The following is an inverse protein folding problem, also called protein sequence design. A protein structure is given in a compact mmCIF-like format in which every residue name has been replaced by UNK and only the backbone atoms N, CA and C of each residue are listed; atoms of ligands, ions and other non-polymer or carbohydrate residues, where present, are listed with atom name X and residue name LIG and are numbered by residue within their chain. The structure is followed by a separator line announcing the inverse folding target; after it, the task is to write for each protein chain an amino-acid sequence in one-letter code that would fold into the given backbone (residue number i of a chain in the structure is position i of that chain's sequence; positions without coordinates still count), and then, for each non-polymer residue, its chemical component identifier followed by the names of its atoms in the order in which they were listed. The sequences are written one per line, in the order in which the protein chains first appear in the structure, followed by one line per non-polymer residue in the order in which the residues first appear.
data_IF_464300928841
#
_entry.id   IF_464300928841
#
_cell.length_a   1.000
_cell.length_b   1.000
_cell.length_c   1.000
_cell.angle_alpha   90.00
_cell.angle_beta   90.00
_cell.angle_gamma   90.00
#
_symmetry.space_group_name_H-M   'P 1'
#
loop_
_entity.id
_entity.type
_entity.pdbx_description
1 polymer ?
#
# COMPACT_ATOMS: atom_id res chain seq x y z
N UNK A 1 -15.64 30.53 -4.19
CA UNK A 1 -13.84 30.26 -3.36
C UNK A 1 -13.76 28.64 -4.02
N UNK A 2 -13.09 28.65 -4.22
CA UNK A 2 -12.70 27.02 -4.25
C UNK A 2 -11.70 26.97 -3.32
N UNK A 3 -11.25 25.53 -3.37
CA UNK A 3 -10.63 25.06 -1.62
C UNK A 3 -9.24 24.91 -1.80
N UNK A 4 -8.72 25.50 -3.25
CA UNK A 4 -8.01 25.93 -3.60
C UNK A 4 -7.50 27.87 -2.50
N UNK A 5 -8.29 28.41 -2.78
CA UNK A 5 -8.66 29.64 -2.32
C UNK A 5 -8.46 29.88 -0.97
N UNK A 6 -9.24 28.91 -0.48
CA UNK A 6 -9.69 28.46 0.65
C UNK A 6 -8.29 27.83 2.11
N UNK A 7 -7.20 27.32 1.36
CA UNK A 7 -6.04 26.65 1.56
C UNK A 7 -5.51 28.44 2.06
N UNK A 8 -5.12 28.82 0.47
CA UNK A 8 -3.98 29.93 0.50
C UNK A 8 -4.37 30.94 1.86
N UNK A 9 -5.90 31.49 1.44
CA UNK A 9 -6.48 32.63 2.33
C UNK A 9 -6.51 31.79 3.92
N UNK A 10 -5.97 30.68 4.54
CA UNK A 10 -5.72 30.34 5.74
C UNK A 10 -4.49 30.75 5.90
N UNK A 11 -3.07 30.42 5.00
CA UNK A 11 -1.57 30.30 5.35
C UNK A 11 -2.22 32.62 5.13
N UNK A 12 -2.21 32.92 4.40
CA UNK A 12 -2.35 34.73 4.75
C UNK A 12 -2.82 35.24 6.18
N UNK A 13 -4.10 34.58 6.15
CA UNK A 13 -4.72 34.99 7.71
C UNK A 13 -3.46 34.85 8.87
N UNK A 14 -3.11 33.47 8.52
CA UNK A 14 -2.20 33.42 9.92
C UNK A 14 -0.71 33.86 9.44
N UNK A 15 -0.39 34.75 8.48
CA UNK A 15 1.26 35.07 7.93
C UNK A 15 1.96 33.98 7.67
N UNK A 16 1.52 32.23 7.55
CA UNK A 16 2.47 31.29 8.30
C UNK A 16 3.85 31.68 7.57
N UNK A 17 4.88 31.60 8.02
CA UNK A 17 6.39 31.45 7.33
C UNK A 17 6.78 29.89 7.44
N UNK A 18 5.74 28.82 8.38
CA UNK A 18 6.42 27.35 8.62
C UNK A 18 5.33 27.06 8.48
N UNK A 19 4.77 25.67 6.80
CA UNK A 19 3.94 24.97 6.71
C UNK A 19 3.80 23.52 6.58
N UNK A 20 4.01 22.51 7.83
CA UNK A 20 3.93 21.36 7.74
C UNK A 20 3.13 20.46 7.24
N UNK A 21 3.49 19.50 6.15
CA UNK A 21 2.63 18.86 5.46
C UNK A 21 3.03 17.35 5.71
N UNK A 22 2.07 16.95 6.55
CA UNK A 22 2.19 15.54 7.58
C UNK A 22 1.83 14.69 6.88
N UNK A 23 2.64 13.79 6.41
CA UNK A 23 1.83 12.02 6.17
C UNK A 23 1.63 11.25 7.52
N UNK A 24 0.39 9.95 6.70
CA UNK A 24 0.28 9.55 7.92
C UNK A 24 1.28 8.01 8.35
N UNK A 25 1.23 7.14 9.32
CA UNK A 25 2.24 6.45 9.82
C UNK A 25 2.61 5.13 8.76
N UNK A 26 3.83 5.31 8.76
CA UNK A 26 4.44 4.37 7.66
C UNK A 26 4.10 5.07 5.94
N UNK A 27 4.02 6.26 6.05
CA UNK A 27 3.56 6.59 4.70
C UNK A 27 3.65 6.34 3.81
N UNK A 28 3.13 6.10 2.27
CA UNK A 28 3.00 5.72 1.50
C UNK A 28 3.00 6.86 0.02
N UNK A 29 3.35 5.77 -1.31
CA UNK A 29 3.35 6.88 -2.24
C UNK A 29 2.39 7.68 -2.23
N UNK A 30 1.47 7.70 -2.18
CA UNK A 30 0.40 8.61 -2.23
C UNK A 30 0.25 9.82 -1.25
N UNK A 31 0.74 9.54 -0.31
CA UNK A 31 0.67 10.14 1.11
C UNK A 31 2.03 11.45 0.54
N UNK A 32 3.11 10.93 0.16
CA UNK A 32 4.29 11.61 -0.04
C UNK A 32 4.13 12.09 -1.28
N UNK A 33 3.64 11.70 -2.45
CA UNK A 33 3.50 12.73 -3.29
C UNK A 33 2.37 13.40 -3.61
N UNK A 34 1.62 13.37 -2.92
CA UNK A 34 0.80 14.66 -2.86
C UNK A 34 1.20 15.36 -2.25
N UNK A 35 1.92 15.26 -0.97
CA UNK A 35 2.58 16.26 -0.09
C UNK A 35 3.84 17.15 -1.08
N UNK A 36 4.51 16.35 -1.86
CA UNK A 36 5.55 16.65 -2.49
C UNK A 36 4.58 18.06 -3.57
N UNK A 37 4.19 17.37 -4.23
CA UNK A 37 3.19 18.21 -5.42
C UNK A 37 2.55 18.99 -4.72
N UNK A 38 1.76 19.21 -3.23
CA UNK A 38 1.31 20.21 -2.59
C UNK A 38 2.56 21.14 -2.21
N UNK A 39 3.76 20.99 -1.71
CA UNK A 39 5.05 21.42 -1.53
C UNK A 39 4.92 22.68 -2.62
N UNK A 40 5.53 22.01 -4.11
CA UNK A 40 5.30 22.67 -5.55
C UNK A 40 4.58 23.91 -5.58
N UNK A 41 3.22 23.30 -5.72
CA UNK A 41 2.16 24.29 -5.18
C UNK A 41 2.35 25.50 -4.76
N UNK A 42 2.13 25.50 -3.42
CA UNK A 42 2.40 25.91 -2.33
C UNK A 42 3.36 27.51 -2.55
N UNK A 43 4.34 26.71 -3.15
CA UNK A 43 5.71 27.62 -2.85
C UNK A 43 5.46 28.72 -4.53
N UNK A 44 4.76 28.61 -5.20
CA UNK A 44 4.18 29.04 -6.69
C UNK A 44 3.51 30.69 -5.52
N UNK A 45 2.67 30.16 -4.91
CA UNK A 45 1.64 31.12 -4.66
C UNK A 45 2.32 32.01 -3.23
N UNK A 46 2.77 30.92 -2.32
CA UNK A 46 3.41 31.42 -1.25
C UNK A 46 4.91 31.46 -1.44
N UNK A 47 5.58 32.52 -1.81
CA UNK A 47 7.55 31.70 -2.39
C UNK A 47 8.34 32.10 -1.13
N UNK A 48 7.69 32.87 -0.04
CA UNK A 48 8.31 33.10 1.63
C UNK A 48 7.61 32.08 2.50
N UNK A 49 7.09 31.15 2.26
CA UNK A 49 6.83 30.02 2.97
C UNK A 49 7.44 28.93 3.13
N UNK A 50 8.27 28.55 3.93
CA UNK A 50 8.85 27.32 4.39
C UNK A 50 7.82 26.00 4.24
N UNK A 51 8.26 24.78 3.65
CA UNK A 51 7.54 23.94 3.84
C UNK A 51 8.25 22.89 3.90
N UNK A 52 7.84 21.91 4.97
CA UNK A 52 8.42 20.77 5.40
C UNK A 52 7.44 19.66 4.89
N UNK A 53 7.70 18.45 4.57
CA UNK A 53 7.36 17.19 4.39
C UNK A 53 7.49 15.93 5.49
N UNK A 54 7.11 15.88 6.76
CA UNK A 54 6.78 15.13 7.65
C UNK A 54 5.77 14.08 7.71
N UNK A 55 6.86 13.03 8.19
CA UNK A 55 6.83 11.28 8.01
C UNK A 55 7.20 10.84 9.39
N UNK A 56 6.92 10.92 10.42
CA UNK A 56 6.89 10.80 11.99
C UNK A 56 7.66 9.28 12.28
N UNK A 57 6.33 8.52 11.82
CA UNK A 57 6.40 7.47 11.88
C UNK A 57 7.05 6.59 10.93
N UNK A 58 8.09 6.92 10.01
CA UNK A 58 8.90 6.39 8.48
C UNK A 58 7.71 6.54 7.56
N UNK A 59 8.53 6.10 6.63
CA UNK A 59 7.67 5.23 5.40
C UNK A 59 8.29 4.07 5.22
N UNK A 60 6.83 3.76 4.12
CA UNK A 60 6.82 2.07 4.06
C UNK A 60 8.08 1.72 2.89
N UNK A 61 8.30 0.44 2.22
CA UNK A 61 9.65 0.07 1.52
C UNK A 61 9.32 0.46 0.27
N UNK A 62 8.25 0.44 -0.22
CA UNK A 62 8.22 0.76 -2.07
C UNK A 62 8.90 2.83 -1.94
N UNK A 63 7.94 3.00 -1.05
CA UNK A 63 8.06 4.99 -1.03
C UNK A 63 9.75 5.33 -0.47
N UNK A 64 10.29 4.11 0.48
CA UNK A 64 11.90 4.21 0.35
C UNK A 64 12.87 4.00 -0.65
N UNK A 65 11.99 2.97 -1.40
CA UNK A 65 12.83 2.85 -2.97
C UNK A 65 12.40 3.80 -3.98
N UNK A 66 10.99 4.24 -4.07
CA UNK A 66 10.80 5.77 -5.32
C UNK A 66 11.48 7.15 -4.29
N UNK A 67 11.79 7.25 -3.00
CA UNK A 67 13.00 8.81 -2.66
C UNK A 67 14.37 8.35 -3.22
N UNK A 68 14.75 7.07 -3.69
CA UNK A 68 16.32 7.29 -4.28
C UNK A 68 15.90 7.90 -5.76
N UNK A 69 14.45 8.22 -6.03
CA UNK A 69 14.46 8.69 -7.68
C UNK A 69 13.63 9.72 -8.42
N UNK A 70 13.29 10.38 -6.58
CA UNK A 70 12.70 11.58 -6.98
C UNK A 70 13.23 12.48 -6.29
N UNK A 71 13.35 14.02 -6.46
CA UNK A 71 13.91 14.85 -6.27
C UNK A 71 12.83 15.20 -4.46
N UNK A 72 12.65 14.08 -3.58
CA UNK A 72 11.84 14.63 -2.23
C UNK A 72 12.23 14.34 -1.60
N UNK A 73 12.78 15.70 -0.46
CA UNK A 73 12.91 15.34 1.10
C UNK A 73 11.91 14.96 2.16
N UNK A 74 12.11 14.39 3.17
CA UNK A 74 11.34 14.03 3.94
C UNK A 74 11.81 14.17 5.50
N UNK A 75 11.26 14.84 6.67
CA UNK A 75 11.97 14.50 7.80
C UNK A 75 11.21 13.46 8.80
N UNK A 76 11.56 12.63 8.85
CA UNK A 76 11.09 11.70 10.19
C UNK A 76 10.80 11.88 11.43
N UNK A 77 11.36 13.26 11.91
CA UNK A 77 11.29 14.13 13.20
C UNK A 77 10.50 15.22 13.10
N UNK A 78 9.17 15.17 12.50
CA UNK A 78 9.08 16.74 12.07
C UNK A 78 8.99 17.33 13.45
N UNK A 79 9.01 19.19 13.42
CA UNK A 79 8.25 19.74 14.60
C UNK A 79 7.23 20.17 14.63
N UNK A 80 6.34 19.30 15.24
CA UNK A 80 5.06 20.21 15.32
C UNK A 80 4.41 21.60 15.84
N UNK A 81 5.77 21.48 16.95
CA UNK A 81 4.63 23.06 17.24
C UNK A 81 5.47 23.68 16.94
N UNK A 82 6.57 23.83 16.23
CA UNK A 82 7.05 24.85 15.18
C UNK A 82 6.04 25.30 14.04
N UNK A 83 4.90 24.40 13.56
CA UNK A 83 4.52 24.60 12.54
C UNK A 83 3.23 25.98 12.93
N UNK A 84 3.25 26.93 11.66
CA UNK A 84 2.39 27.77 11.90
C UNK A 84 0.73 27.47 11.38
N UNK A 85 1.05 26.08 10.44
CA UNK A 85 -0.19 25.42 9.58
C UNK A 85 0.69 24.26 9.90
N UNK A 86 -0.73 23.51 9.63
CA UNK A 86 -0.42 21.88 9.91
C UNK A 86 -1.42 21.48 8.44
N UNK A 87 -0.58 20.64 7.77
CA UNK A 87 -1.35 20.12 6.39
C UNK A 87 -1.55 18.49 6.61
N UNK A 88 -2.38 17.96 7.16
CA UNK A 88 -2.94 16.38 6.90
C UNK A 88 -2.90 15.96 5.57
N UNK A 89 -1.86 14.60 5.15
CA UNK A 89 -2.39 14.28 3.65
C UNK A 89 -2.80 13.11 3.76
N UNK A 90 -3.65 12.43 2.76
CA UNK A 90 -3.57 10.76 3.35
C UNK A 90 -3.85 10.56 4.18
N UNK A 91 -4.88 11.24 5.26
CA UNK A 91 -5.22 10.57 6.37
C UNK A 91 -6.23 11.62 7.31
N UNK A 92 -6.98 11.37 7.58
CA UNK A 92 -8.25 11.97 8.32
C UNK A 92 -8.58 11.66 9.50
N UNK A 93 -7.64 10.54 9.91
CA UNK A 93 -7.36 9.86 11.80
C UNK A 93 -6.55 10.10 12.31
N UNK A 94 -6.42 11.28 12.96
CA UNK A 94 -4.92 11.89 13.78
C UNK A 94 -4.69 10.73 14.85
N UNK A 95 -5.67 9.76 15.05
CA UNK A 95 -5.13 8.61 16.31
C UNK A 95 -4.22 7.72 15.43
N UNK A 96 -4.21 7.78 14.17
CA UNK A 96 -3.70 7.29 13.50
C UNK A 96 -1.85 7.75 13.29
N UNK A 97 -1.92 8.64 13.69
CA UNK A 97 -0.54 9.33 13.89
C UNK A 97 0.09 9.21 15.21
N UNK A 98 -0.33 8.28 16.36
CA UNK A 98 0.40 7.34 17.18
C UNK A 98 0.81 8.83 18.21
N UNK A 99 2.39 8.32 17.88
CA UNK A 99 3.45 9.57 19.05
C UNK A 99 2.99 10.69 18.98
N UNK A 100 2.51 11.25 17.86
CA UNK A 100 2.54 12.92 17.39
C UNK A 100 0.88 12.97 17.59
N UNK A 101 0.09 11.70 17.92
CA UNK A 101 -1.49 12.58 17.96
C UNK A 101 -1.91 13.87 18.51
N UNK A 102 -1.07 13.30 19.72
CA UNK A 102 -1.47 14.23 21.18
C UNK A 102 -1.00 15.56 21.03
N UNK A 103 0.09 15.62 20.35
CA UNK A 103 1.25 16.96 20.51
C UNK A 103 0.32 17.43 19.18
N UNK A 104 -0.16 16.76 18.39
CA UNK A 104 -0.86 17.74 17.35
C UNK A 104 -2.68 18.08 17.53
N UNK A 105 -3.13 17.30 18.78
CA UNK A 105 -4.01 17.62 19.07
C UNK A 105 -4.05 19.05 19.92
N UNK A 106 -3.06 18.77 20.29
CA UNK A 106 -2.54 20.35 21.56
C UNK A 106 -2.28 21.53 21.04
N UNK A 107 -1.61 20.82 19.40
CA UNK A 107 -1.21 22.42 18.64
C UNK A 107 -2.39 23.64 18.33
N UNK A 108 -2.27 24.78 18.62
CA UNK A 108 -2.78 25.84 18.21
C UNK A 108 -3.02 26.16 16.83
N UNK A 109 -1.82 25.45 15.97
CA UNK A 109 -1.99 25.73 14.65
C UNK A 109 -2.80 25.07 13.68
N UNK A 110 -3.89 25.85 12.83
CA UNK A 110 -5.22 25.48 11.94
C UNK A 110 -4.37 24.09 12.06
N UNK A 111 -4.95 23.69 11.26
CA UNK A 111 -4.79 21.85 10.78
C UNK A 111 -6.05 22.17 9.57
N UNK A 112 -5.11 21.38 8.71
CA UNK A 112 -6.13 21.17 7.19
C UNK A 112 -6.10 19.86 6.80
N UNK A 113 -7.08 19.07 6.52
CA UNK A 113 -7.16 17.98 6.30
C UNK A 113 -7.17 17.77 4.21
N UNK A 114 -6.87 17.37 3.87
CA UNK A 114 -6.64 16.96 2.71
C UNK A 114 -6.36 14.80 1.82
N UNK A 115 -7.99 14.62 2.01
CA UNK A 115 -7.94 13.18 2.26
C UNK A 115 -9.05 12.60 1.24
N UNK A 116 -8.67 10.93 0.52
CA UNK A 116 -9.50 10.92 -0.28
C UNK A 116 -10.53 9.54 0.79
N UNK A 117 -10.07 9.05 1.57
CA UNK A 117 -10.77 8.24 2.92
C UNK A 117 -11.88 8.88 3.30
N UNK A 118 -13.14 7.81 4.10
CA UNK A 118 -14.32 8.33 4.36
C UNK A 118 -13.64 9.46 5.70
N UNK A 119 -14.85 10.55 5.62
CA UNK A 119 -14.28 11.83 6.91
C UNK A 119 -14.57 10.82 8.32
N UNK A 120 -13.60 11.41 9.25
CA UNK A 120 -13.41 11.32 10.45
C UNK A 120 -14.42 12.53 11.34
N UNK A 121 -15.33 12.10 11.54
CA UNK A 121 -15.98 13.79 12.36
C UNK A 121 -15.13 14.01 13.95
N UNK A 122 -14.21 13.33 14.57
CA UNK A 122 -13.54 14.02 15.49
C UNK A 122 -12.31 14.92 15.15
N UNK A 123 -11.80 14.07 13.82
CA UNK A 123 -10.76 14.92 12.99
C UNK A 123 -11.52 15.86 12.25
N UNK A 124 -12.55 16.44 12.08
CA UNK A 124 -13.58 17.44 11.32
C UNK A 124 -13.43 18.57 12.43
N UNK A 125 -13.66 17.85 13.41
CA UNK A 125 -14.08 19.07 14.62
C UNK A 125 -12.82 20.40 14.59
N UNK A 126 -11.96 19.65 14.69
CA UNK A 126 -10.45 20.31 15.35
C UNK A 126 -9.81 20.77 13.75
N UNK A 127 -10.03 20.73 12.50
CA UNK A 127 -9.60 21.18 11.43
C UNK A 127 -10.23 22.57 10.83
N UNK A 128 -9.33 23.21 10.33
CA UNK A 128 -10.10 24.73 10.07
C UNK A 128 -10.64 24.56 8.21
N UNK A 129 -9.94 23.51 7.80
CA UNK A 129 -10.26 23.20 6.31
C UNK A 129 -10.36 21.69 6.42
N UNK A 130 -11.57 20.90 5.59
CA UNK A 130 -11.48 20.07 5.33
C UNK A 130 -11.75 19.59 3.44
N UNK A 131 -10.71 19.40 3.27
CA UNK A 131 -11.02 18.99 1.67
C UNK A 131 -10.96 17.25 1.22
N UNK A 132 -11.85 16.42 1.28
CA UNK A 132 -12.55 15.19 1.54
C UNK A 132 -13.41 15.20 0.06
N UNK A 133 -12.44 13.57 -0.83
CA UNK A 133 -13.36 13.62 -1.82
C UNK A 133 -13.12 12.14 -2.07
N UNK A 134 -14.43 11.39 -0.92
CA UNK A 134 -14.37 9.78 -1.22
C UNK A 134 -14.60 9.37 -2.79
N UNK A 135 -14.81 10.16 -3.53
CA UNK A 135 -14.90 9.56 -5.15
C UNK A 135 -13.42 9.41 -5.73
N UNK A 136 -12.64 9.95 -5.24
CA UNK A 136 -10.74 10.13 -5.91
C UNK A 136 -10.57 8.47 -5.42
N UNK A 137 -9.66 8.05 -6.42
CA UNK A 137 -9.32 6.68 -5.59
C UNK A 137 -7.81 6.95 -5.46
N UNK A 138 -7.20 8.23 -5.46
CA UNK A 138 -5.76 8.59 -4.48
C UNK A 138 -5.67 10.17 -4.21
N UNK A 139 -5.05 10.72 -2.99
CA UNK A 139 -5.15 11.65 -2.79
C UNK A 139 -4.12 12.51 -3.52
N UNK A 140 -3.44 12.01 -4.15
CA UNK A 140 -2.74 12.90 -5.61
C UNK A 140 -3.66 13.27 -6.42
N UNK A 141 -5.00 12.78 -6.88
CA UNK A 141 -6.53 13.22 -7.42
C UNK A 141 -6.61 14.45 -7.19
N UNK A 142 -6.90 14.91 -5.54
CA UNK A 142 -7.17 15.86 -5.15
C UNK A 142 -6.48 17.01 -5.34
N UNK A 143 -4.94 16.98 -5.32
CA UNK A 143 -3.87 17.58 -5.06
C UNK A 143 -4.15 18.03 -7.01
N UNK A 144 -4.04 17.12 -7.45
CA UNK A 144 -4.49 17.13 -9.49
C UNK A 144 -5.23 18.77 -9.32
N UNK A 145 -6.56 18.19 -8.71
CA UNK A 145 -7.32 19.19 -8.63
C UNK A 145 -7.01 20.46 -8.01
N UNK A 146 -6.68 20.85 -6.93
CA UNK A 146 -6.13 22.08 -6.47
C UNK A 146 -5.33 23.02 -7.29
N UNK A 147 -4.36 22.01 -8.36
CA UNK A 147 -3.44 22.86 -9.44
C UNK A 147 -4.57 23.29 -10.35
N UNK A 148 -5.62 22.80 -10.80
CA UNK A 148 -6.84 23.02 -11.87
C UNK A 148 -7.65 23.90 -11.28
N UNK A 149 -7.91 24.33 -9.96
CA UNK A 149 -8.51 25.41 -8.97
C UNK A 149 -7.50 26.71 -9.26
N UNK A 150 -5.92 26.42 -8.96
CA UNK A 150 -5.01 27.23 -8.65
C UNK A 150 -4.91 27.92 -10.21
N UNK A 151 -5.55 27.80 -11.82
CA UNK A 151 -5.41 27.58 -12.87
C UNK A 151 -3.97 27.66 -13.12
N UNK A 152 -3.35 26.35 -12.65
CA UNK A 152 -1.43 26.32 -13.12
C UNK A 152 -1.38 24.71 -13.01
N UNK A 153 -0.29 24.36 -13.89
CA UNK A 153 -0.18 23.02 -14.02
C UNK A 153 0.92 22.40 -13.27
N UNK A 154 0.96 21.54 -13.01
CA UNK A 154 2.48 21.22 -12.32
C UNK A 154 3.90 20.60 -13.12
N UNK A 155 4.63 21.22 -12.61
CA UNK A 155 6.12 20.73 -13.46
C UNK A 155 6.37 19.45 -13.66
N UNK A 156 7.02 18.86 -14.58
CA UNK A 156 7.24 17.49 -14.97
C UNK A 156 7.61 16.57 -13.29
N UNK A 157 8.35 17.37 -12.48
CA UNK A 157 8.49 16.17 -11.86
C UNK A 157 7.37 16.37 -10.45
N UNK A 158 6.60 17.44 -10.28
CA UNK A 158 5.22 16.89 -9.52
C UNK A 158 4.62 16.47 -10.12
N UNK A 159 4.39 16.15 -11.74
CA UNK A 159 3.45 15.62 -12.97
C UNK A 159 3.86 14.28 -12.24
N UNK A 160 5.11 13.74 -12.06
CA UNK A 160 5.51 12.38 -12.24
C UNK A 160 5.31 12.03 -10.67
N UNK A 161 5.26 13.16 -9.73
CA UNK A 161 4.72 12.42 -8.32
C UNK A 161 3.42 12.12 -8.46
N UNK A 162 2.36 13.00 -8.86
CA UNK A 162 0.76 12.50 -9.33
C UNK A 162 0.24 11.64 -9.81
N UNK A 163 0.89 11.41 -10.77
CA UNK A 163 1.43 10.30 -11.56
C UNK A 163 1.61 8.76 -10.96
N UNK A 164 2.64 8.65 -10.15
CA UNK A 164 3.12 7.93 -9.05
C UNK A 164 2.03 7.43 -8.18
N UNK A 165 1.24 8.81 -7.19
CA UNK A 165 0.64 8.48 -6.07
C UNK A 165 -0.36 7.83 -6.36
N UNK A 166 -1.61 8.24 -7.80
CA UNK A 166 -2.44 7.52 -8.21
C UNK A 166 -1.84 6.12 -8.61
N UNK A 167 -1.07 5.77 -9.37
CA UNK A 167 -0.42 4.16 -9.67
C UNK A 167 -0.63 3.11 -8.65
N UNK A 168 -0.12 4.10 -7.60
CA UNK A 168 0.31 3.41 -6.40
C UNK A 168 -1.04 2.69 -5.93
N UNK A 169 -2.11 3.68 -5.40
CA UNK A 169 -3.45 3.33 -5.12
C UNK A 169 -4.61 2.73 -6.15
N UNK A 170 -4.10 2.77 -7.01
CA UNK A 170 -5.28 1.91 -8.06
C UNK A 170 -4.43 1.04 -8.17
N UNK A 171 -3.46 0.48 -7.62
CA UNK A 171 -2.19 -1.12 -8.03
C UNK A 171 -2.33 -1.14 -9.94
N UNK A 172 -1.28 0.03 -10.02
CA UNK A 172 -1.31 0.43 -11.24
C UNK A 172 -2.56 0.32 -12.54
N UNK A 173 -3.74 1.36 -11.70
CA UNK A 173 -4.50 1.34 -12.54
C UNK A 173 -5.65 0.53 -12.63
N UNK A 174 -5.42 -0.82 -11.93
CA UNK A 174 -6.25 -1.72 -12.57
C UNK A 174 -7.72 -1.08 -11.59
N UNK A 175 -7.40 -0.56 -11.02
CA UNK A 175 -8.61 0.09 -9.34
C UNK A 175 -9.43 1.51 -10.13
N UNK A 176 -8.67 2.19 -11.16
CA UNK A 176 -8.84 3.65 -11.59
C UNK A 176 -10.30 3.61 -12.15
N UNK A 177 -10.87 4.52 -11.69
CA UNK A 177 -12.46 5.13 -12.77
C UNK A 177 -12.22 6.25 -13.54
N UNK A 178 -13.18 6.17 -14.88
CA UNK A 178 -13.02 7.32 -15.60
C UNK A 178 -12.32 8.55 -15.33
N UNK A 179 -12.27 9.42 -14.48
CA UNK A 179 -12.00 10.32 -13.72
C UNK A 179 -10.92 10.49 -13.67
N UNK A 180 -10.35 9.13 -12.69
CA UNK A 180 -8.50 9.01 -12.52
C UNK A 180 -8.14 8.94 -14.02
N UNK A 181 -8.59 8.04 -15.21
CA UNK A 181 -7.74 7.96 -16.48
C UNK A 181 -7.39 9.76 -16.76
N UNK A 182 -8.64 9.86 -16.68
CA UNK A 182 -8.47 11.19 -17.26
C UNK A 182 -7.39 12.34 -16.82
N UNK A 183 -7.52 12.27 -15.61
CA UNK A 183 -6.10 12.72 -15.03
C UNK A 183 -5.04 12.51 -15.13
N UNK A 184 -5.03 10.80 -15.32
CA UNK A 184 -3.44 10.52 -15.46
C UNK A 184 -3.09 10.56 -17.18
N UNK A 185 -4.26 10.97 -18.54
CA UNK A 185 -4.11 11.19 -19.54
C UNK A 185 -3.17 12.66 -19.77
N UNK A 186 -3.99 13.32 -18.72
CA UNK A 186 -3.47 14.94 -18.18
C UNK A 186 -1.52 14.92 -18.14
N UNK A 187 -1.74 14.47 -17.01
CA UNK A 187 -0.38 13.62 -16.70
C UNK A 187 0.71 13.79 -17.35
N UNK A 188 0.26 12.97 -18.14
CA UNK A 188 1.12 11.73 -19.43
C UNK A 188 1.92 13.16 -20.68
N UNK A 189 0.39 13.61 -20.91
CA UNK A 189 0.76 14.82 -21.69
C UNK A 189 1.92 15.84 -21.17
N UNK A 190 2.06 16.66 -20.35
CA UNK A 190 2.82 16.75 -19.54
C UNK A 190 4.19 16.56 -19.55
N UNK A 191 5.00 15.19 -20.70
CA UNK A 191 5.83 14.64 -20.82
C UNK A 191 6.31 13.71 -20.04
N UNK A 192 5.59 12.87 -19.40
CA UNK A 192 5.92 11.70 -18.41
C UNK A 192 6.10 10.42 -19.41
N UNK A 193 7.18 9.85 -18.88
CA UNK A 193 6.88 7.99 -19.38
C UNK A 193 6.37 7.64 -18.67
N UNK A 194 5.12 7.04 -18.70
CA UNK A 194 4.34 6.29 -18.33
C UNK A 194 5.17 4.81 -17.84
N UNK A 195 5.75 4.59 -18.54
CA UNK A 195 6.55 3.08 -18.92
C UNK A 195 7.63 2.96 -17.56
N UNK A 196 8.56 4.33 -18.33
CA UNK A 196 9.65 4.41 -17.14
C UNK A 196 8.78 4.58 -15.53
N UNK A 197 8.45 5.55 -15.38
CA UNK A 197 7.50 6.08 -14.37
C UNK A 197 7.12 4.79 -13.52
N UNK A 198 6.38 3.89 -14.20
CA UNK A 198 6.31 2.68 -13.01
C UNK A 198 6.82 1.73 -13.15
N UNK A 199 7.78 1.69 -13.73
CA UNK A 199 9.48 0.58 -13.80
C UNK A 199 9.66 1.21 -12.07
N UNK A 200 9.77 2.34 -11.86
CA UNK A 200 10.42 3.04 -10.23
C UNK A 200 9.31 2.20 -8.95
N UNK A 201 8.40 1.10 -9.23
CA UNK A 201 7.63 0.38 -8.21
C UNK A 201 8.17 -1.04 -8.25
N UNK A 202 8.87 -1.42 -9.37
CA UNK A 202 9.35 -2.59 -9.23
C UNK A 202 10.49 -2.66 -8.47
N UNK A 203 10.49 -3.27 -7.04
CA UNK A 203 11.00 -3.34 -6.37
C UNK A 203 12.00 -4.18 -7.04
N UNK A 204 13.61 -4.57 -7.07
CA UNK A 204 14.36 -5.21 -7.50
C UNK A 204 14.13 -6.71 -6.49
N UNK A 205 13.46 -8.20 -7.30
CA UNK A 205 13.26 -8.98 -6.35
C UNK A 205 14.74 -9.52 -6.24
N UNK A 206 15.36 -9.54 -5.45
CA UNK A 206 16.17 -10.34 -4.83
C UNK A 206 16.88 -11.49 -5.43
N UNK A 207 17.61 -11.88 -5.78
CA UNK A 207 18.30 -12.98 -6.59
C UNK A 207 18.35 -14.45 -5.28
N UNK A 208 17.99 -14.53 -4.61
CA UNK A 208 17.40 -15.52 -3.50
C UNK A 208 15.83 -15.74 -4.02
N UNK A 209 15.43 -14.75 -3.76
CA UNK A 209 13.89 -14.71 -3.90
C UNK A 209 13.45 -15.44 -5.52
N UNK A 210 14.37 -14.56 -6.46
CA UNK A 210 14.37 -15.40 -8.06
C UNK A 210 14.86 -16.47 -8.00
N UNK A 211 15.73 -17.50 -6.83
CA UNK A 211 16.28 -18.57 -6.99
C UNK A 211 15.35 -19.41 -5.93
N UNK A 212 14.45 -19.08 -5.29
CA UNK A 212 13.40 -20.17 -4.14
C UNK A 212 12.88 -19.97 -5.32
N UNK A 213 11.82 -18.92 -6.03
CA UNK A 213 10.88 -19.22 -7.23
C UNK A 213 11.09 -20.33 -8.03
N UNK A 214 12.24 -20.45 -8.67
CA UNK A 214 12.72 -21.50 -9.60
C UNK A 214 12.87 -22.37 -9.20
N UNK A 215 13.52 -22.70 -7.56
CA UNK A 215 13.66 -23.64 -7.18
C UNK A 215 12.06 -24.74 -6.47
N UNK A 216 11.29 -23.83 -5.96
CA UNK A 216 9.91 -24.43 -6.13
C UNK A 216 9.36 -24.83 -7.51
N UNK A 217 9.04 -24.49 -8.52
CA UNK A 217 8.71 -24.52 -9.26
C UNK A 217 9.50 -26.21 -9.87
N UNK A 218 10.78 -26.13 -10.06
CA UNK A 218 11.26 -27.45 -9.77
C UNK A 218 11.26 -29.11 -8.96
N UNK A 219 10.83 -28.37 -7.93
CA UNK A 219 10.76 -29.27 -6.93
C UNK A 219 9.02 -29.88 -6.58
N UNK A 220 8.33 -28.96 -7.63
CA UNK A 220 6.66 -28.90 -7.63
C UNK A 220 6.06 -30.08 -7.57
N UNK A 221 5.28 -30.80 -6.91
CA UNK A 221 4.13 -32.27 -7.18
C UNK A 221 3.50 -31.08 -7.76
N UNK A 222 2.90 -31.54 -8.91
CA UNK A 222 1.61 -31.31 -9.39
C UNK A 222 0.59 -32.13 -9.48
N UNK A 223 -0.68 -32.01 -9.08
CA UNK A 223 -1.83 -33.24 -8.62
C UNK A 223 -3.08 -32.15 -9.17
N UNK A 224 -4.01 -33.09 -10.01
CA UNK A 224 -5.59 -32.94 -10.33
C UNK A 224 -6.23 -33.44 -9.24
N UNK A 225 -7.39 -32.63 -8.84
CA UNK A 225 -8.34 -32.88 -7.51
C UNK A 225 -9.97 -32.76 -8.88
N UNK A 226 -10.31 -33.43 -9.11
CA UNK A 226 -11.18 -32.83 -9.99
C UNK A 226 -10.59 -31.99 -10.84
N UNK A 227 -11.06 -30.91 -11.46
CA UNK A 227 -10.74 -29.83 -12.17
C UNK A 227 -9.42 -29.04 -11.64
N UNK A 228 -9.07 -29.20 -10.51
CA UNK A 228 -8.24 -28.38 -9.66
C UNK A 228 -6.96 -28.58 -9.90
N UNK A 229 -6.04 -28.17 -10.17
CA UNK A 229 -4.69 -28.17 -10.30
C UNK A 229 -3.89 -27.55 -9.18
N UNK A 230 -3.47 -28.44 -8.05
CA UNK A 230 -2.99 -28.43 -6.52
C UNK A 230 -1.53 -28.44 -7.00
N UNK A 231 -0.21 -27.31 -6.47
CA UNK A 231 0.78 -27.54 -6.77
C UNK A 231 1.76 -27.68 -5.06
N UNK A 232 2.13 -28.58 -4.89
CA UNK A 232 3.08 -28.79 -3.67
C UNK A 232 4.62 -28.66 -3.76
N UNK A 233 5.27 -27.57 -3.16
CA UNK A 233 6.94 -28.02 -3.04
C UNK A 233 7.56 -27.24 -2.21
N UNK A 234 8.77 -27.20 -2.08
CA UNK A 234 9.40 -26.85 -0.61
C UNK A 234 10.91 -25.93 -1.17
N UNK A 235 11.04 -24.77 -0.15
CA UNK A 235 11.98 -24.20 0.25
C UNK A 235 12.82 -23.78 1.28
N UNK A 236 13.66 -23.00 1.41
CA UNK A 236 14.62 -22.84 2.63
C UNK A 236 13.73 -21.26 2.72
N UNK A 237 14.00 -20.78 1.65
CA UNK A 237 13.42 -19.03 2.46
C UNK A 237 12.22 -18.99 1.66
N UNK A 238 11.45 -17.90 1.71
CA UNK A 238 10.72 -17.16 0.65
C UNK A 238 9.40 -18.09 -0.05
N UNK A 239 8.71 -18.87 1.14
CA UNK A 239 7.86 -19.61 0.48
C UNK A 239 6.47 -18.90 0.26
N UNK A 240 6.48 -17.76 0.84
CA UNK A 240 4.73 -17.03 0.81
C UNK A 240 5.35 -16.74 -0.93
N UNK A 241 6.72 -16.35 -1.53
CA UNK A 241 6.35 -15.70 -2.85
C UNK A 241 6.84 -16.98 -3.84
N UNK A 242 7.25 -17.77 -3.62
CA UNK A 242 7.37 -19.11 -4.23
C UNK A 242 5.84 -19.82 -4.41
N UNK A 243 5.12 -19.88 -3.46
CA UNK A 243 3.60 -20.22 -3.41
C UNK A 243 3.18 -19.43 -4.69
N UNK A 244 3.29 -18.24 -4.35
CA UNK A 244 2.28 -17.44 -5.24
C UNK A 244 2.96 -17.33 -6.74
N UNK A 245 4.27 -17.43 -7.12
CA UNK A 245 4.51 -17.97 -8.16
C UNK A 245 3.83 -19.01 -8.74
N UNK A 246 4.04 -20.39 -8.56
CA UNK A 246 2.88 -21.49 -8.53
C UNK A 246 1.49 -20.99 -9.34
N UNK A 247 1.08 -20.31 -8.33
CA UNK A 247 0.06 -19.82 -8.80
C UNK A 247 -0.46 -18.75 -9.93
N UNK A 248 0.43 -17.95 -10.45
CA UNK A 248 0.54 -17.13 -10.84
C UNK A 248 1.41 -18.01 -12.65
N UNK A 249 1.78 -19.30 -12.33
CA UNK A 249 2.40 -20.03 -13.28
C UNK A 249 1.05 -21.22 -13.78
N UNK A 250 0.05 -21.25 -13.17
CA UNK A 250 -1.44 -21.43 -13.13
C UNK A 250 -1.96 -22.60 -12.23
N UNK A 251 -1.43 -23.48 -11.05
CA UNK A 251 -1.53 -23.71 -10.07
C UNK A 251 -3.31 -22.97 -9.69
N UNK A 252 -4.20 -23.79 -9.11
CA UNK A 252 -5.15 -23.37 -8.64
C UNK A 252 -5.15 -22.66 -7.37
N UNK A 253 -4.41 -23.82 -6.37
CA UNK A 253 -3.65 -23.75 -5.05
C UNK A 253 -2.36 -23.97 -4.84
N UNK A 254 -1.90 -23.79 -3.83
CA UNK A 254 -0.08 -24.03 -3.69
C UNK A 254 -0.02 -23.72 -2.13
N UNK A 255 0.95 -25.21 -1.98
CA UNK A 255 1.62 -24.88 -0.65
C UNK A 255 3.06 -25.21 -0.34
N UNK A 256 4.06 -24.43 -0.21
CA UNK A 256 5.51 -24.27 0.12
C UNK A 256 5.42 -24.07 1.34
N UNK A 257 6.49 -25.11 1.56
CA UNK A 257 7.46 -25.72 3.43
C UNK A 257 8.21 -25.06 3.25
N UNK A 258 8.85 -24.84 4.30
CA UNK A 258 10.47 -24.68 4.99
C UNK A 258 10.42 -25.16 6.06
N UNK A 259 11.89 -25.06 6.35
CA UNK A 259 12.35 -25.37 8.25
C UNK A 259 12.76 -23.63 7.92
N UNK A 260 12.74 -23.13 8.58
CA UNK A 260 12.92 -21.46 10.09
C UNK A 260 13.15 -21.83 11.04
N UNK A 261 14.77 -22.03 12.10
CA UNK A 261 14.57 -21.89 13.38
C UNK A 261 14.38 -23.32 13.70
N UNK A 262 14.50 -24.76 13.08
CA UNK A 262 13.82 -26.22 13.47
C UNK A 262 12.43 -25.74 13.41
N UNK A 263 11.45 -25.31 13.13
CA UNK A 263 9.67 -25.47 12.94
C UNK A 263 10.10 -25.24 11.44
N UNK A 264 8.65 -25.97 10.77
CA UNK A 264 7.87 -25.93 9.76
C UNK A 264 7.17 -24.65 9.56
N UNK A 265 7.34 -24.46 8.35
CA UNK A 265 6.69 -22.93 7.84
C UNK A 265 5.80 -23.48 6.69
N UNK A 266 5.18 -23.05 6.28
CA UNK A 266 3.89 -23.56 5.42
C UNK A 266 3.12 -22.20 4.83
N UNK A 267 3.36 -21.99 3.15
CA UNK A 267 2.59 -20.72 3.04
C UNK A 267 1.45 -21.35 2.31
N UNK A 268 0.50 -21.22 2.17
CA UNK A 268 -0.51 -21.48 1.38
C UNK A 268 -1.31 -19.78 0.52
N UNK A 269 -1.22 -20.26 -1.29
CA UNK A 269 -2.14 -19.55 -1.94
C UNK A 269 -2.98 -19.79 -2.51
N UNK A 270 -3.47 -19.28 -3.47
CA UNK A 270 -4.73 -20.22 -4.23
C UNK A 270 -5.22 -18.86 -5.07
N UNK A 271 -5.95 -19.12 -6.08
CA UNK A 271 -6.53 -17.93 -7.06
C UNK A 271 -7.76 -18.03 -6.69
N UNK A 272 -8.66 -16.90 -6.91
CA UNK A 272 -9.81 -16.57 -7.00
C UNK A 272 -11.07 -17.39 -7.29
N UNK A 273 -10.61 -18.00 -7.84
CA UNK A 273 -11.66 -18.64 -8.91
C UNK A 273 -11.60 -19.88 -8.37
N UNK A 274 -10.46 -20.46 -7.26
CA UNK A 274 -10.51 -21.68 -6.59
C UNK A 274 -11.64 -21.52 -5.07
N UNK A 275 -11.24 -20.17 -4.43
CA UNK A 275 -12.06 -19.78 -3.27
C UNK A 275 -13.14 -19.58 -4.13
N UNK A 276 -13.88 -18.81 -4.67
CA UNK A 276 -15.26 -18.82 -5.01
C UNK A 276 -16.10 -19.92 -5.80
N UNK A 277 -14.94 -20.83 -6.50
CA UNK A 277 -15.72 -22.21 -7.05
C UNK A 277 -15.78 -23.44 -5.97
N UNK A 278 -15.03 -23.54 -5.50
CA UNK A 278 -14.52 -24.42 -4.75
C UNK A 278 -14.90 -24.22 -3.69
N UNK A 279 -15.08 -23.58 -2.89
CA UNK A 279 -15.34 -23.03 -2.01
C UNK A 279 -14.30 -23.38 -0.19
N UNK A 280 -13.43 -23.44 -1.06
CA UNK A 280 -11.98 -23.21 -0.12
C UNK A 280 -11.35 -22.06 0.70
N UNK A 281 -11.75 -21.78 2.06
CA UNK A 281 -11.01 -20.81 2.60
C UNK A 281 -9.86 -21.23 3.30
N UNK A 282 -8.55 -20.75 2.50
CA UNK A 282 -7.17 -21.59 3.08
C UNK A 282 -6.98 -20.85 4.30
N UNK A 283 -7.38 -20.19 4.93
CA UNK A 283 -7.09 -19.72 6.45
C UNK A 283 -7.60 -20.65 7.21
N UNK A 284 -8.74 -20.80 7.01
CA UNK A 284 -9.80 -21.81 8.28
C UNK A 284 -10.00 -22.98 8.15
N UNK A 285 -10.33 -23.17 6.28
CA UNK A 285 -10.06 -24.50 6.51
C UNK A 285 -8.96 -25.64 6.17
N UNK A 286 -8.03 -25.06 5.45
CA UNK A 286 -6.63 -25.71 5.77
C UNK A 286 -5.34 -24.96 6.54
N UNK A 287 -5.04 -23.89 6.89
CA UNK A 287 -4.12 -23.27 7.54
C UNK A 287 -4.41 -23.95 9.14
N UNK A 288 -5.43 -23.26 9.68
CA UNK A 288 -5.84 -23.56 11.12
C UNK A 288 -5.81 -24.96 11.39
N UNK A 289 -6.53 -25.94 10.38
CA UNK A 289 -6.65 -27.65 10.95
C UNK A 289 -4.88 -27.92 10.63
N UNK A 290 -4.05 -27.34 9.84
CA UNK A 290 -2.74 -28.11 9.94
C UNK A 290 -2.00 -27.40 10.77
N UNK A 291 -2.16 -26.30 11.47
CA UNK A 291 -1.66 -25.57 12.47
C UNK A 291 -1.74 -26.81 13.76
N UNK A 292 -2.77 -27.27 13.85
CA UNK A 292 -3.28 -28.01 14.86
C UNK A 292 -2.74 -29.27 15.25
N UNK A 293 -2.68 -29.85 13.70
CA UNK A 293 -1.53 -30.85 13.49
C UNK A 293 -0.15 -30.71 13.88
N UNK A 294 0.29 -29.67 13.64
CA UNK A 294 1.66 -29.68 13.31
C UNK A 294 1.94 -28.85 15.56
N UNK A 295 1.31 -28.89 16.04
CA UNK A 295 0.69 -28.48 17.84
C UNK A 295 1.77 -26.72 17.33
N UNK A 296 1.33 -26.05 16.52
CA UNK A 296 1.18 -24.74 16.35
C UNK A 296 0.41 -23.82 15.79
N UNK A 297 0.61 -22.96 15.11
CA UNK A 297 -0.71 -22.01 14.97
C UNK A 297 -0.53 -22.11 13.47
N UNK A 298 -1.12 -21.79 12.76
CA UNK A 298 -2.24 -21.95 11.28
C UNK A 298 -3.15 -20.76 11.28
N UNK A 299 -3.35 -19.87 10.30
CA UNK A 299 -4.26 -18.80 10.23
C UNK A 299 -4.24 -18.00 8.86
N UNK A 300 -5.16 -16.85 8.54
CA UNK A 300 -4.62 -16.32 7.71
C UNK A 300 -6.33 -15.66 6.47
N UNK A 301 -6.05 -15.57 5.44
CA UNK A 301 -7.07 -15.03 4.34
C UNK A 301 -7.72 -16.45 3.70
N UNK A 302 -9.04 -15.62 3.49
CA UNK A 302 -9.76 -17.06 2.19
C UNK A 302 -8.39 -17.45 0.68
N UNK A 303 -7.13 -16.48 0.46
CA UNK A 303 -6.78 -16.58 -0.75
C UNK A 303 -5.28 -16.85 -0.27
N UNK A 304 -4.85 -16.52 1.19
CA UNK A 304 -3.21 -16.44 1.37
C UNK A 304 -3.46 -17.11 2.85
N UNK A 305 -2.75 -17.62 3.25
CA UNK A 305 -2.44 -18.62 4.55
C UNK A 305 -1.16 -18.84 4.69
N UNK A 306 -0.89 -18.88 6.19
CA UNK A 306 0.38 -19.30 6.97
C UNK A 306 0.33 -20.44 8.07
N UNK A 307 1.31 -21.63 7.83
CA UNK A 307 1.24 -22.10 9.08
C UNK A 307 2.41 -22.18 9.86
N UNK A 308 2.57 -22.35 11.19
CA UNK A 308 4.04 -22.67 11.80
C UNK A 308 3.89 -23.74 12.82
N UNK A 309 4.58 -24.70 12.75
CA UNK A 309 5.02 -25.38 14.06
C UNK A 309 6.02 -26.50 13.83
N UNK A 310 5.68 -27.49 14.52
CA UNK A 310 6.95 -28.31 14.43
C UNK A 310 6.01 -29.95 13.30
N UNK A 311 7.26 -29.97 12.78
CA UNK A 311 7.56 -31.54 12.12
C UNK A 311 8.40 -31.55 10.70
N UNK A 312 8.19 -32.20 9.79
CA UNK A 312 8.85 -32.51 8.36
C UNK A 312 8.05 -32.11 7.34
N UNK A 313 9.17 -31.76 6.68
CA UNK A 313 8.36 -31.02 5.30
C UNK A 313 7.58 -32.19 4.33
N UNK A 314 7.84 -33.53 4.02
CA UNK A 314 7.34 -34.36 3.31
C UNK A 314 5.85 -34.87 4.24
N UNK A 315 6.01 -34.98 5.33
CA UNK A 315 4.28 -35.59 5.87
C UNK A 315 3.47 -34.59 6.12
N UNK A 316 4.02 -32.82 6.38
CA UNK A 316 3.21 -31.92 6.61
C UNK A 316 2.71 -31.28 5.38
N UNK A 317 3.35 -31.51 4.01
CA UNK A 317 2.47 -31.22 2.83
C UNK A 317 1.54 -32.19 2.19
N UNK A 318 1.99 -33.71 2.56
CA UNK A 318 1.08 -34.88 2.44
C UNK A 318 -0.31 -34.45 3.57
N UNK A 319 -0.17 -34.01 4.80
CA UNK A 319 -1.68 -33.48 5.25
C UNK A 319 -2.49 -32.66 4.84
N UNK A 320 -1.41 -31.44 4.46
CA UNK A 320 -2.22 -30.41 3.32
C UNK A 320 -2.70 -30.58 2.43
N UNK A 321 -2.19 -31.52 1.45
CA UNK A 321 -3.17 -32.85 0.31
C UNK A 321 -4.42 -33.22 0.78
N UNK A 322 -4.08 -33.74 2.14
CA UNK A 322 -5.34 -34.40 2.89
C UNK A 322 -6.55 -33.53 2.76
N UNK A 323 -6.31 -32.69 3.94
CA UNK A 323 -6.76 -30.90 3.93
C UNK A 323 -7.84 -30.54 2.52
N UNK A 324 -7.08 -29.98 1.97
CA UNK A 324 -7.15 -29.85 0.33
C UNK A 324 -8.38 -30.69 -0.52
N UNK A 325 -8.17 -32.04 0.05
CA UNK A 325 -9.07 -32.88 -1.05
C UNK A 325 -9.87 -33.23 -0.26
N UNK A 326 -9.92 -33.20 0.99
CA UNK A 326 -11.58 -33.45 1.90
C UNK A 326 -12.46 -32.35 1.45
N UNK A 327 -11.91 -31.43 1.53
CA UNK A 327 -12.28 -29.57 1.33
C UNK A 327 -13.23 -29.50 0.01
N UNK A 328 -12.55 -30.07 -0.67
CA UNK A 328 -12.99 -29.46 -2.34
C UNK A 328 -14.09 -30.92 -2.50
N UNK A 329 -13.63 -32.30 -1.98
CA UNK A 329 -14.89 -33.77 -2.46
C UNK A 329 -15.92 -33.48 -1.46
N UNK A 330 -16.06 -32.77 -0.32
CA UNK A 330 -17.52 -32.22 0.40
C UNK A 330 -17.92 -31.06 -0.17
N UNK A 331 -17.48 -30.21 -1.10
CA UNK A 331 -17.98 -28.99 -1.90
C UNK A 331 -18.46 -29.51 -2.71
N UNK A 332 -18.34 -30.20 -3.97
CA UNK A 332 -18.58 -30.92 -5.19
C UNK A 332 -19.47 -31.77 -5.11
#
# INVERSE_FOLDING_TARGET
MTDFDKLIKILEDKKAAFVLLLCHRSADADAICSAYALQGLLKRFMPNVVTEIGCPQGINKPSKQLLLHMPITVNMNPNIESADVIVLLDTNTIDQLDQVAETLKKSPAPKIVIDHHSPNPETNKICKLCVIDEKAAANCEIIYKLFRQAKTKPNLNEAKALFIGIAFDTRHFALANSPTLEIVAKLVAEGIDAQETLALFALPIDSSERLAKLKACKRAKILRINEWIIALSHVSAYQASAAKALVDLGAHAAAVAGLKNGKIEVSLRCSRQFTEQAGVHLGKDIAAPLGEYLQGVGGGHAMAAGVSGRGEIEPTLKQCLLLLKQRITKNA
#
